data_IF_382626300517
#
_entry.id   IF_382626300517
#
_cell.length_a   1.000
_cell.length_b   1.000
_cell.length_c   1.000
_cell.angle_alpha   90.00
_cell.angle_beta   90.00
_cell.angle_gamma   90.00
#
_symmetry.space_group_name_H-M   'P 1'
#
loop_
_entity.id
_entity.type
_entity.pdbx_description
1 polymer ?
#
# COMPACT_ATOMS: atom_id res chain seq x y z
N UNK A 1 35.20 25.85 -2.45
CA UNK A 1 33.48 26.76 -3.20
C UNK A 1 33.05 25.86 -3.83
N UNK A 2 33.45 24.96 -5.24
CA UNK A 2 33.24 23.92 -5.57
C UNK A 2 32.70 22.87 -4.38
N UNK A 3 33.36 22.36 -3.44
CA UNK A 3 32.23 21.51 -2.58
C UNK A 3 30.88 21.99 -2.20
N UNK A 4 30.93 23.67 -1.59
CA UNK A 4 29.52 23.98 -0.80
C UNK A 4 29.07 23.94 -1.87
N UNK A 5 28.57 24.35 -2.89
CA UNK A 5 27.66 24.51 -3.90
C UNK A 5 27.27 23.16 -4.25
N UNK A 6 27.99 21.84 -4.57
CA UNK A 6 27.35 20.53 -4.21
C UNK A 6 26.39 20.66 -3.10
N UNK A 7 27.08 20.68 -2.03
CA UNK A 7 26.36 20.63 -0.83
C UNK A 7 24.87 21.30 -0.60
N UNK A 8 24.76 22.57 -1.11
CA UNK A 8 23.55 23.17 -1.50
C UNK A 8 22.86 22.34 -2.21
N UNK A 9 23.02 22.22 -3.72
CA UNK A 9 21.95 21.49 -4.58
C UNK A 9 22.06 20.28 -4.31
N UNK A 10 22.52 19.67 -3.47
CA UNK A 10 22.02 18.19 -2.97
C UNK A 10 20.54 17.71 -3.30
N UNK A 11 20.50 16.73 -4.11
CA UNK A 11 18.98 16.55 -3.82
C UNK A 11 18.23 15.94 -2.72
N UNK A 12 17.29 16.27 -2.65
CA UNK A 12 16.58 16.19 -1.09
C UNK A 12 16.39 17.39 -0.18
N UNK A 13 17.45 18.35 -0.39
CA UNK A 13 17.55 20.01 0.41
C UNK A 13 16.20 20.49 -0.45
N UNK A 14 15.49 20.82 0.87
CA UNK A 14 14.26 21.33 0.61
C UNK A 14 14.58 22.65 2.22
N UNK A 15 13.21 23.52 1.96
CA UNK A 15 13.62 24.82 2.56
C UNK A 15 13.91 24.03 4.64
N UNK A 16 12.70 23.47 5.16
CA UNK A 16 13.25 22.86 6.19
C UNK A 16 14.39 22.59 6.53
N UNK A 17 15.33 22.22 6.11
CA UNK A 17 16.82 21.77 6.06
C UNK A 17 17.37 23.41 6.08
N UNK A 18 16.71 24.20 5.14
CA UNK A 18 17.74 25.65 5.79
C UNK A 18 16.84 26.43 7.14
N UNK A 19 15.85 25.92 7.47
CA UNK A 19 14.96 26.85 8.40
C UNK A 19 15.50 25.93 9.48
N UNK A 20 15.98 24.58 9.89
CA UNK A 20 17.08 23.92 10.41
C UNK A 20 18.24 24.82 10.38
N UNK A 21 18.88 24.89 9.82
CA UNK A 21 20.68 26.10 9.24
C UNK A 21 20.28 27.46 9.92
N UNK A 22 19.29 28.10 9.81
CA UNK A 22 18.93 29.11 10.50
C UNK A 22 18.74 29.34 12.00
N UNK A 23 18.01 28.23 12.44
CA UNK A 23 18.41 28.49 13.90
C UNK A 23 19.19 27.72 14.60
N UNK A 24 20.31 27.38 14.04
CA UNK A 24 21.54 27.04 14.03
C UNK A 24 22.65 28.17 14.21
N UNK A 25 22.62 28.77 12.95
CA UNK A 25 23.81 29.58 12.53
C UNK A 25 23.26 31.37 12.72
N UNK A 26 21.87 31.54 12.44
CA UNK A 26 20.79 32.53 12.83
C UNK A 26 20.99 33.19 11.42
N UNK A 27 21.84 32.31 10.16
CA UNK A 27 21.45 33.02 8.57
C UNK A 27 20.63 31.93 7.85
N UNK A 28 19.38 33.13 7.48
CA UNK A 28 18.37 33.09 6.88
C UNK A 28 18.45 32.69 5.55
N UNK A 29 17.98 31.51 4.83
CA UNK A 29 17.96 31.65 3.34
C UNK A 29 16.83 30.96 2.73
N UNK A 30 15.98 31.62 2.17
CA UNK A 30 14.54 30.96 1.62
C UNK A 30 15.08 31.06 -0.06
N UNK A 31 14.52 29.50 -0.29
CA UNK A 31 14.52 29.22 -1.60
C UNK A 31 13.37 29.63 -2.40
N UNK A 32 13.87 30.36 -3.68
CA UNK A 32 13.02 30.92 -4.02
C UNK A 32 13.67 31.12 -5.49
N UNK A 33 13.05 30.95 -6.48
CA UNK A 33 13.55 31.38 -7.87
C UNK A 33 14.50 32.12 -8.04
N UNK A 34 14.84 33.59 -6.88
CA UNK A 34 15.78 34.21 -7.03
C UNK A 34 16.86 34.39 -6.21
N UNK A 35 16.72 33.20 -5.81
CA UNK A 35 18.33 33.20 -4.95
C UNK A 35 19.42 32.45 -5.88
N UNK A 36 20.21 32.94 -5.10
CA UNK A 36 21.38 32.49 -6.51
C UNK A 36 22.50 33.08 -5.14
N UNK A 37 23.49 31.67 -5.96
CA UNK A 37 24.99 31.37 -4.89
C UNK A 37 25.47 32.41 -4.53
N UNK A 38 25.45 33.37 -5.03
CA UNK A 38 26.44 34.77 -4.72
C UNK A 38 25.75 35.26 -3.51
N UNK A 39 24.15 35.76 -3.54
CA UNK A 39 23.08 36.16 -2.26
C UNK A 39 23.94 35.18 -1.56
N UNK A 40 23.87 33.67 -1.19
CA UNK A 40 24.21 32.94 -0.16
C UNK A 40 25.80 33.30 0.94
N UNK A 41 26.74 33.06 -0.36
CA UNK A 41 28.14 33.93 0.07
C UNK A 41 27.78 34.70 0.40
N UNK A 42 27.10 36.02 0.48
CA UNK A 42 26.97 37.39 0.78
C UNK A 42 26.44 37.01 2.26
N UNK A 43 25.40 36.03 2.53
CA UNK A 43 24.98 35.95 3.53
C UNK A 43 25.89 35.36 5.01
N UNK A 44 27.52 34.61 4.45
CA UNK A 44 28.29 34.33 5.05
C UNK A 44 28.20 32.77 4.72
N UNK A 45 27.80 32.10 4.30
CA UNK A 45 27.29 30.44 4.12
C UNK A 45 28.44 29.96 4.10
N UNK A 46 29.69 30.42 3.64
CA UNK A 46 30.87 30.17 3.74
C UNK A 46 31.64 29.75 4.78
N UNK A 47 31.27 30.39 5.88
CA UNK A 47 31.92 30.08 7.43
C UNK A 47 31.25 28.57 8.07
N UNK A 48 30.09 28.56 7.73
CA UNK A 48 29.34 27.39 7.92
C UNK A 48 29.31 25.83 7.08
N UNK A 49 30.38 25.69 6.51
CA UNK A 49 30.51 24.87 5.56
C UNK A 49 30.52 22.82 5.83
N UNK A 50 30.51 22.98 7.32
CA UNK A 50 30.37 21.45 7.57
C UNK A 50 28.90 21.30 8.17
N UNK A 51 28.41 22.76 8.92
CA UNK A 51 26.66 22.43 9.09
C UNK A 51 25.91 21.90 8.06
N UNK A 52 25.88 22.89 6.60
CA UNK A 52 25.60 22.67 5.61
C UNK A 52 26.28 21.10 4.89
N UNK A 53 27.13 20.94 4.95
CA UNK A 53 27.87 19.54 4.97
C UNK A 53 26.86 18.43 5.28
N UNK A 54 26.68 18.15 6.62
CA UNK A 54 25.41 17.68 7.35
C UNK A 54 24.26 17.47 7.19
N UNK A 55 23.62 19.02 7.04
CA UNK A 55 22.49 18.99 6.43
C UNK A 55 22.15 18.47 5.22
N UNK A 56 22.98 18.37 4.03
CA UNK A 56 23.12 17.82 3.08
C UNK A 56 23.41 16.16 2.97
N UNK A 57 23.83 15.77 4.10
CA UNK A 57 23.87 14.25 4.23
C UNK A 57 22.68 13.80 4.65
N UNK A 58 22.47 14.63 5.29
CA UNK A 58 20.82 14.09 6.16
C UNK A 58 19.49 14.08 4.58
N UNK A 59 19.32 15.31 4.01
CA UNK A 59 18.67 15.46 2.92
C UNK A 59 18.76 13.73 1.79
N UNK A 60 19.92 13.76 1.77
CA UNK A 60 20.43 12.90 0.61
C UNK A 60 19.71 11.30 1.27
N UNK A 61 19.93 11.35 2.51
CA UNK A 61 19.03 10.20 3.20
C UNK A 61 17.75 9.97 3.42
N UNK A 62 17.03 11.07 3.35
CA UNK A 62 15.60 11.50 3.45
C UNK A 62 15.39 11.43 1.86
N UNK A 63 16.16 11.70 1.20
CA UNK A 63 15.58 11.89 0.07
C UNK A 63 15.50 10.41 -0.89
N UNK A 64 16.21 9.27 -0.31
CA UNK A 64 16.34 7.78 -0.98
C UNK A 64 14.97 7.23 -0.39
N UNK A 65 14.42 7.72 0.78
CA UNK A 65 13.21 6.89 1.72
C UNK A 65 12.13 7.59 0.73
N UNK A 66 12.29 9.22 0.29
CA UNK A 66 11.02 9.71 -0.51
C UNK A 66 10.90 9.39 -2.01
N UNK A 67 11.85 8.70 -2.88
CA UNK A 67 12.16 7.98 -4.08
C UNK A 67 11.41 6.95 -3.71
N UNK A 68 12.07 5.99 -2.78
CA UNK A 68 11.64 4.54 -2.36
C UNK A 68 10.12 4.09 -2.02
N UNK A 69 9.39 5.25 -1.35
CA UNK A 69 8.19 5.33 -1.04
C UNK A 69 7.15 5.91 -2.33
N UNK A 70 7.62 6.97 -3.18
CA UNK A 70 6.84 7.39 -3.92
C UNK A 70 6.85 6.35 -5.18
N UNK A 71 8.16 5.59 -5.53
CA UNK A 71 8.22 4.81 -6.65
C UNK A 71 7.07 3.12 -6.13
N UNK A 72 7.20 2.93 -5.15
CA UNK A 72 6.55 2.05 -4.62
C UNK A 72 4.65 2.40 -5.20
N UNK A 73 4.15 3.38 -3.83
CA UNK A 73 3.41 3.74 -4.35
C UNK A 73 2.93 4.05 -5.96
N UNK A 74 3.94 4.51 -7.10
CA UNK A 74 3.59 4.85 -8.01
C UNK A 74 3.18 3.50 -8.94
N UNK A 75 3.78 2.26 -8.44
CA UNK A 75 3.28 1.35 -9.06
C UNK A 75 2.64 0.72 -8.97
N UNK A 76 1.58 0.80 -7.99
CA UNK A 76 0.85 0.61 -7.43
C UNK A 76 -0.81 0.88 -7.75
N UNK A 77 -0.51 2.20 -8.87
CA UNK A 77 -1.19 3.15 -9.13
C UNK A 77 -2.14 2.10 -10.23
N UNK A 78 -1.67 0.87 -11.08
CA UNK A 78 -2.06 0.65 -11.74
C UNK A 78 -2.70 -0.85 -11.98
N UNK A 79 -2.43 -1.00 -10.68
CA UNK A 79 -2.68 -2.86 -10.26
C UNK A 79 -4.10 -2.62 -9.84
N UNK A 80 -4.59 -3.53 -10.90
CA UNK A 80 -6.02 -3.93 -10.61
C UNK A 80 -6.67 -4.91 -10.53
N UNK A 81 -7.99 -5.53 -9.93
CA UNK A 81 -8.27 -6.54 -9.79
C UNK A 81 -8.86 -6.58 -11.04
N UNK A 82 -8.63 -7.98 -11.98
CA UNK A 82 -9.31 -8.12 -13.07
C UNK A 82 -10.75 -9.05 -12.54
N UNK A 83 -11.74 -8.28 -13.31
CA UNK A 83 -12.86 -9.83 -12.84
C UNK A 83 -13.50 -10.09 -14.32
N UNK A 84 -14.13 -11.24 -13.61
CA UNK A 84 -14.20 -12.14 -15.13
C UNK A 84 -15.78 -12.68 -14.28
N UNK A 85 -16.95 -12.99 -15.34
CA UNK A 85 -17.95 -13.16 -15.06
C UNK A 85 -18.19 -14.32 -14.88
N UNK A 86 -19.10 -15.26 -13.84
CA UNK A 86 -19.05 -16.77 -13.56
C UNK A 86 -20.52 -17.05 -14.09
N UNK A 87 -20.44 -17.60 -15.26
CA UNK A 87 -21.60 -18.90 -15.61
C UNK A 87 -22.86 -17.87 -15.68
N UNK A 88 -22.55 -16.23 -16.16
CA UNK A 88 -23.75 -15.69 -16.91
C UNK A 88 -24.53 -15.35 -15.44
N UNK A 89 -24.03 -15.55 -14.39
CA UNK A 89 -25.29 -15.50 -12.50
C UNK A 89 -25.18 -13.91 -12.08
N UNK A 90 -24.47 -12.86 -12.95
CA UNK A 90 -24.41 -11.64 -12.11
C UNK A 90 -23.30 -11.59 -10.90
N UNK A 91 -22.40 -12.64 -11.27
CA UNK A 91 -21.32 -13.16 -9.98
C UNK A 91 -19.80 -13.08 -10.89
N UNK A 92 -18.81 -12.59 -10.35
CA UNK A 92 -17.56 -12.33 -10.58
C UNK A 92 -16.70 -13.03 -9.74
N UNK A 93 -15.38 -13.45 -10.59
CA UNK A 93 -14.30 -14.15 -9.98
C UNK A 93 -13.01 -12.97 -10.04
N UNK A 94 -12.16 -12.86 -8.97
CA UNK A 94 -11.32 -11.81 -9.79
C UNK A 94 -9.99 -12.92 -9.90
N UNK A 95 -9.05 -12.81 -10.41
CA UNK A 95 -7.65 -12.79 -10.53
C UNK A 95 -6.49 -11.67 -10.19
N UNK A 96 -6.05 -12.34 -9.06
CA UNK A 96 -4.36 -11.72 -8.95
C UNK A 96 -3.41 -12.83 -8.92
N UNK A 97 -2.47 -12.03 -9.88
CA UNK A 97 -1.42 -13.27 -9.92
C UNK A 97 -0.28 -13.17 -8.94
N UNK A 98 0.90 -14.17 -8.90
CA UNK A 98 1.54 -14.40 -8.24
C UNK A 98 2.86 -13.07 -7.98
N UNK A 99 2.74 -12.07 -9.24
CA UNK A 99 3.48 -11.22 -9.36
C UNK A 99 2.83 -10.17 -8.64
N UNK A 100 1.84 -9.78 -8.49
CA UNK A 100 0.96 -8.56 -7.47
C UNK A 100 1.59 -8.98 -6.24
N UNK A 101 1.37 -10.24 -5.89
CA UNK A 101 1.56 -11.05 -4.56
C UNK A 101 3.25 -10.67 -3.83
N UNK A 102 3.66 -11.74 -5.12
CA UNK A 102 4.97 -11.10 -4.78
C UNK A 102 5.61 -9.52 -4.31
N UNK A 103 5.08 -8.66 -5.61
CA UNK A 103 4.92 -7.51 -5.38
C UNK A 103 4.74 -6.52 -3.68
N UNK A 104 3.60 -6.94 -2.99
CA UNK A 104 3.03 -6.90 -2.12
C UNK A 104 4.61 -7.44 -0.95
N UNK A 105 4.78 -8.51 -1.21
CA UNK A 105 5.87 -8.58 -0.17
C UNK A 105 7.14 -7.96 0.22
N UNK A 106 7.69 -7.77 -1.21
CA UNK A 106 8.91 -6.92 -1.38
C UNK A 106 8.27 -5.61 -1.16
N UNK A 107 7.27 -5.01 -1.49
CA UNK A 107 7.07 -3.98 -0.75
C UNK A 107 7.02 -3.36 0.78
N UNK A 108 6.43 -4.72 1.52
CA UNK A 108 5.99 -4.73 3.16
C UNK A 108 7.65 -5.06 3.48
N UNK A 109 8.30 -5.71 2.49
CA UNK A 109 9.76 -5.63 3.35
C UNK A 109 10.55 -4.66 3.03
N UNK A 110 10.35 -4.13 1.46
CA UNK A 110 11.18 -2.45 1.51
C UNK A 110 10.82 -1.15 2.60
N UNK A 111 9.81 -1.65 2.95
CA UNK A 111 9.04 -0.21 3.80
C UNK A 111 9.39 -0.89 5.34
N UNK A 112 9.37 -2.05 5.43
CA UNK A 112 10.19 -1.86 6.67
C UNK A 112 11.61 -1.69 6.84
N UNK A 113 12.34 -1.79 5.91
CA UNK A 113 14.02 -1.65 5.39
C UNK A 113 13.90 0.36 5.53
N UNK A 114 13.38 0.92 4.78
CA UNK A 114 13.17 1.93 4.93
C UNK A 114 13.02 2.82 6.36
N UNK A 115 12.06 2.17 7.27
CA UNK A 115 11.12 2.44 8.87
C UNK A 115 12.11 2.15 9.41
N UNK A 116 13.66 1.11 9.20
CA UNK A 116 14.59 1.26 10.12
C UNK A 116 15.59 1.97 10.32
N UNK A 117 15.55 2.96 8.83
CA UNK A 117 16.53 3.97 9.07
C UNK A 117 16.42 4.84 10.17
N UNK A 118 17.41 5.71 10.30
CA UNK A 118 17.36 6.61 11.65
C UNK A 118 17.02 7.90 10.67
N UNK A 119 17.24 7.91 9.61
CA UNK A 119 16.56 9.42 8.60
C UNK A 119 15.70 9.64 8.02
N UNK A 120 14.67 8.19 8.90
CA UNK A 120 13.16 8.14 8.49
C UNK A 120 12.26 9.69 8.95
N UNK A 121 12.67 10.35 10.24
CA UNK A 121 12.80 11.56 10.54
C UNK A 121 10.86 12.04 10.07
N UNK A 122 10.63 13.07 8.86
CA UNK A 122 9.48 13.19 8.63
C UNK A 122 8.43 12.42 8.08
N UNK A 123 8.84 10.94 7.58
CA UNK A 123 8.26 10.10 6.84
C UNK A 123 7.83 8.42 7.52
N UNK A 124 7.93 9.09 8.95
CA UNK A 124 7.75 7.78 9.50
C UNK A 124 6.43 7.98 9.54
N UNK A 125 5.34 8.71 10.18
CA UNK A 125 3.66 8.59 9.59
C UNK A 125 3.57 7.96 8.09
N UNK A 126 4.13 8.40 7.22
CA UNK A 126 3.99 8.06 5.92
C UNK A 126 4.36 6.32 5.79
N UNK A 127 5.54 6.31 6.24
CA UNK A 127 5.77 4.81 6.32
C UNK A 127 4.89 3.66 6.96
N UNK A 128 4.68 4.43 8.01
CA UNK A 128 4.07 3.74 9.02
C UNK A 128 2.25 3.04 8.61
N UNK A 129 1.83 4.28 7.75
CA UNK A 129 0.60 4.21 6.84
C UNK A 129 0.52 3.26 5.98
N UNK A 130 2.09 3.34 4.97
CA UNK A 130 1.87 2.85 4.30
C UNK A 130 2.16 0.66 3.98
N UNK A 131 2.73 0.72 5.21
CA UNK A 131 2.90 -0.66 5.60
C UNK A 131 1.82 -1.06 6.05
N UNK A 132 0.97 -0.46 6.75
CA UNK A 132 -0.13 -0.86 7.60
C UNK A 132 -1.37 -1.14 6.32
N UNK A 133 -1.33 -0.22 5.37
CA UNK A 133 -2.40 -0.46 4.12
C UNK A 133 -1.71 -1.42 2.99
N UNK A 134 -0.28 -2.08 2.63
CA UNK A 134 0.20 -3.00 2.09
C UNK A 134 0.28 -4.18 3.28
N UNK A 135 0.18 -4.82 4.41
CA UNK A 135 -0.45 -5.38 5.21
C UNK A 135 -1.74 -5.87 5.26
N UNK A 136 -2.84 -5.00 5.47
CA UNK A 136 -4.16 -5.15 5.27
C UNK A 136 -4.30 -5.51 3.63
N UNK A 137 -3.45 -5.11 2.82
CA UNK A 137 -4.29 -5.24 1.59
C UNK A 137 -3.48 -7.18 1.54
N UNK A 138 -2.63 -7.44 1.79
CA UNK A 138 -2.04 -8.85 1.56
C UNK A 138 -3.15 -9.68 2.06
N UNK A 139 -3.74 -9.39 3.35
CA UNK A 139 -4.72 -10.12 4.59
C UNK A 139 -6.21 -10.19 3.37
N UNK A 140 -6.31 -9.14 3.24
CA UNK A 140 -7.89 -9.22 2.44
C UNK A 140 -7.70 -9.98 0.97
N UNK A 141 -6.36 -9.87 0.31
CA UNK A 141 -6.42 -10.99 -0.78
C UNK A 141 -5.79 -12.24 -0.41
N UNK A 142 -5.49 -12.69 0.97
CA UNK A 142 -5.24 -13.81 1.06
C UNK A 142 -6.67 -14.53 1.22
N UNK A 143 -7.60 -13.90 1.90
CA UNK A 143 -8.79 -14.11 2.55
C UNK A 143 -9.95 -14.60 1.56
N UNK A 144 -9.85 -13.28 0.64
CA UNK A 144 -10.08 -13.32 -0.77
C UNK A 144 -9.89 -14.29 -1.79
N UNK A 145 -8.95 -14.72 -1.86
CA UNK A 145 -8.57 -16.12 -2.66
C UNK A 145 -9.59 -17.45 -2.11
N UNK A 146 -8.62 -17.73 -0.78
CA UNK A 146 -9.88 -18.81 -0.04
C UNK A 146 -11.37 -18.79 0.10
N UNK A 147 -12.03 -17.81 0.05
CA UNK A 147 -13.11 -17.37 -0.35
C UNK A 147 -13.58 -17.87 -1.47
N UNK A 148 -12.97 -17.14 -2.92
CA UNK A 148 -13.36 -17.43 -3.93
C UNK A 148 -12.74 -19.17 -4.23
N UNK A 149 -11.73 -19.65 -3.99
CA UNK A 149 -11.39 -20.92 -4.25
C UNK A 149 -12.48 -22.30 -3.76
N UNK A 150 -12.80 -21.93 -2.05
CA UNK A 150 -14.14 -22.51 -1.54
C UNK A 150 -14.89 -22.48 -1.83
N UNK A 151 -15.93 -21.37 -2.62
CA UNK A 151 -16.62 -21.12 -2.81
C UNK A 151 -16.83 -21.92 -4.93
N UNK A 152 -16.03 -21.66 -5.05
CA UNK A 152 -15.89 -22.56 -6.66
C UNK A 152 -16.10 -23.62 -6.44
N UNK A 153 -15.11 -24.62 -5.51
CA UNK A 153 -15.81 -26.06 -5.31
C UNK A 153 -17.02 -26.59 -5.28
N UNK A 154 -17.74 -25.61 -4.04
CA UNK A 154 -19.07 -25.83 -3.56
C UNK A 154 -20.18 -25.48 -4.36
N UNK A 155 -19.82 -24.39 -5.20
CA UNK A 155 -20.84 -23.86 -6.06
C UNK A 155 -21.67 -24.96 -6.82
N UNK A 156 -20.97 -25.80 -7.64
CA UNK A 156 -21.38 -27.17 -8.54
C UNK A 156 -22.08 -28.04 -7.59
N UNK A 157 -21.37 -28.77 -6.64
CA UNK A 157 -21.57 -29.82 -5.80
C UNK A 157 -23.15 -29.00 -5.50
N UNK A 158 -23.50 -28.23 -4.95
CA UNK A 158 -24.81 -27.16 -4.26
C UNK A 158 -25.37 -27.33 -5.30
N UNK A 159 -25.06 -27.09 -6.24
CA UNK A 159 -26.10 -27.11 -7.96
C UNK A 159 -27.18 -28.50 -8.29
N UNK A 160 -26.58 -29.51 -7.17
CA UNK A 160 -27.27 -30.87 -7.99
C UNK A 160 -28.39 -30.64 -6.64
N UNK A 161 -29.47 -30.80 -7.15
CA UNK A 161 -30.92 -30.49 -6.44
C UNK A 161 -31.49 -31.39 -5.13
N UNK A 162 -30.53 -32.50 -5.34
CA UNK A 162 -30.82 -33.85 -4.33
C UNK A 162 -30.31 -33.34 -2.76
N UNK A 163 -28.66 -32.79 -3.18
CA UNK A 163 -27.86 -32.32 -2.08
C UNK A 163 -28.63 -30.77 -1.40
N UNK A 164 -29.09 -29.99 -2.18
CA UNK A 164 -30.20 -28.99 -1.78
C UNK A 164 -30.78 -29.32 -1.08
N UNK A 165 -31.52 -30.32 -0.99
CA UNK A 165 -32.83 -31.02 -0.28
C UNK A 165 -31.90 -31.66 1.22
N UNK A 166 -31.12 -32.25 0.89
CA UNK A 166 -30.67 -33.24 1.89
C UNK A 166 -29.86 -32.21 2.94
N UNK A 167 -29.35 -31.29 2.42
CA UNK A 167 -28.24 -30.71 2.97
C UNK A 167 -29.11 -28.58 2.98
N UNK A 168 -30.33 -28.69 3.28
CA UNK A 168 -31.02 -27.43 2.86
C UNK A 168 -30.55 -26.40 3.90
N UNK A 169 -29.76 -26.43 5.45
CA UNK A 169 -29.27 -25.29 6.09
C UNK A 169 -27.97 -24.97 5.68
N UNK A 170 -27.11 -26.03 5.22
CA UNK A 170 -26.05 -25.44 4.67
C UNK A 170 -26.12 -24.86 3.35
N UNK A 171 -27.30 -25.27 2.16
CA UNK A 171 -27.64 -24.38 1.64
C UNK A 171 -27.44 -23.03 1.78
N UNK A 172 -28.85 -22.77 2.78
CA UNK A 172 -29.04 -21.44 2.82
C UNK A 172 -28.15 -20.44 3.75
N UNK A 173 -26.54 -21.41 4.16
CA UNK A 173 -25.67 -20.33 4.47
C UNK A 173 -24.57 -20.29 3.31
N UNK A 174 -24.66 -21.06 2.19
CA UNK A 174 -23.91 -20.83 1.18
C UNK A 174 -24.85 -19.64 0.39
N UNK A 175 -26.17 -19.83 0.26
CA UNK A 175 -26.88 -18.29 -0.77
C UNK A 175 -26.69 -17.04 -0.02
N UNK A 176 -26.63 -16.76 1.48
CA UNK A 176 -26.02 -15.82 2.16
C UNK A 176 -24.21 -14.96 2.22
N UNK A 177 -23.75 -16.79 1.81
CA UNK A 177 -22.25 -16.23 1.64
C UNK A 177 -22.23 -15.58 0.25
N UNK A 178 -23.14 -15.62 -1.19
CA UNK A 178 -22.96 -15.65 -1.92
C UNK A 178 -23.53 -14.20 -2.41
N UNK A 179 -24.16 -14.15 -1.49
CA UNK A 179 -24.80 -12.40 -1.54
C UNK A 179 -23.89 -11.45 -1.29
N UNK A 180 -23.23 -11.79 -0.11
CA UNK A 180 -21.43 -11.07 0.85
C UNK A 180 -20.88 -11.20 -0.69
N UNK A 181 -20.50 -12.26 -1.22
CA UNK A 181 -19.67 -12.16 -2.65
C UNK A 181 -20.09 -11.61 -3.49
N UNK A 182 -21.20 -11.75 -4.32
CA UNK A 182 -21.79 -10.45 -5.32
C UNK A 182 -22.02 -8.81 -4.67
N UNK A 183 -21.99 -8.34 -3.65
CA UNK A 183 -21.60 -7.21 -3.00
C UNK A 183 -20.56 -6.90 -3.53
N UNK A 184 -19.12 -7.14 -2.73
CA UNK A 184 -17.97 -7.31 -2.47
C UNK A 184 -17.21 -6.96 -4.15
N UNK A 185 -17.84 -7.89 -4.95
CA UNK A 185 -17.43 -8.08 -6.58
C UNK A 185 -18.15 -6.95 -6.67
N UNK A 186 -19.56 -6.33 -6.45
CA UNK A 186 -19.83 -4.82 -7.56
C UNK A 186 -19.32 -3.93 -6.75
N UNK A 187 -18.69 -3.60 -5.93
CA UNK A 187 -17.99 -2.61 -4.83
C UNK A 187 -17.06 -2.88 -5.98
N UNK A 188 -15.53 -3.68 -6.16
CA UNK A 188 -15.04 -4.05 -6.84
C UNK A 188 -14.74 -4.00 -8.30
N UNK A 189 -16.19 -3.80 -8.60
CA UNK A 189 -16.20 -3.61 -10.07
C UNK A 189 -15.82 -1.89 -10.39
N UNK A 190 -16.52 -1.43 -9.52
CA UNK A 190 -16.75 0.45 -9.38
C UNK A 190 -15.23 0.72 -8.82
N UNK A 191 -14.76 0.00 -8.34
CA UNK A 191 -13.10 0.63 -7.68
C UNK A 191 -12.34 -0.66 -7.50
N UNK A 192 -11.76 -1.16 -8.94
CA UNK A 192 -10.83 -1.88 -9.22
C UNK A 192 -9.19 -2.10 -8.46
N UNK A 193 -9.42 -0.86 -8.41
CA UNK A 193 -7.75 -1.02 -8.03
C UNK A 193 -6.99 -1.06 -6.52
N UNK A 194 -6.30 -2.32 -6.58
CA UNK A 194 -6.07 -3.30 -5.49
C UNK A 194 -5.60 -2.34 -4.13
N UNK A 195 -4.66 -1.54 -4.17
CA UNK A 195 -4.37 -0.27 -3.15
C UNK A 195 -5.56 1.08 -2.65
N UNK A 196 -6.61 0.70 -3.50
CA UNK A 196 -8.16 1.65 -3.06
C UNK A 196 -8.95 0.61 -2.06
N UNK A 197 -8.90 -0.91 -2.45
CA UNK A 197 -10.01 -1.61 -2.12
C UNK A 197 -9.85 -2.33 -0.87
N UNK A 198 -8.44 -2.90 -0.85
CA UNK A 198 -7.88 -4.14 -0.21
C UNK A 198 -7.87 -3.58 1.13
N UNK A 199 -6.68 -2.28 1.56
CA UNK A 199 -6.44 -1.33 2.86
C UNK A 199 -8.39 -1.32 3.76
N UNK A 200 -9.03 -2.33 3.53
CA UNK A 200 -10.45 -2.01 4.04
C UNK A 200 -10.43 -3.51 5.10
N UNK A 201 -10.67 -2.34 6.43
CA UNK A 201 -10.95 -3.68 7.80
C UNK A 201 -12.18 -4.42 7.46
N UNK A 202 -13.09 -3.75 7.10
CA UNK A 202 -14.49 -4.22 7.10
C UNK A 202 -14.49 -5.61 5.73
N UNK A 203 -13.67 -4.99 4.74
CA UNK A 203 -13.90 -6.13 3.89
C UNK A 203 -13.10 -7.24 4.18
N UNK A 204 -11.88 -6.87 5.28
CA UNK A 204 -11.38 -8.29 5.91
C UNK A 204 -12.31 -9.19 6.73
N UNK A 205 -12.88 -8.75 7.59
CA UNK A 205 -13.87 -9.14 8.70
C UNK A 205 -14.83 -9.74 7.63
N UNK A 206 -15.75 -9.92 6.46
CA UNK A 206 -16.63 -9.82 5.69
C UNK A 206 -16.36 -11.28 5.04
N UNK A 207 -14.92 -11.04 4.61
CA UNK A 207 -13.94 -12.64 4.05
C UNK A 207 -13.40 -13.63 4.82
N UNK A 208 -13.57 -12.60 5.93
CA UNK A 208 -13.07 -13.74 7.11
C UNK A 208 -14.53 -14.94 7.78
N UNK A 209 -15.03 -13.92 8.05
CA UNK A 209 -16.57 -14.25 8.60
C UNK A 209 -17.34 -14.79 7.00
N UNK A 210 -17.09 -14.55 5.83
CA UNK A 210 -17.46 -15.68 4.78
C UNK A 210 -16.89 -16.86 4.61
N UNK A 211 -15.63 -16.93 4.97
CA UNK A 211 -14.64 -17.89 5.23
C UNK A 211 -15.43 -19.40 6.21
N UNK A 212 -15.26 -18.73 7.06
CA UNK A 212 -16.19 -19.68 8.50
C UNK A 212 -16.77 -20.27 7.75
N UNK A 213 -17.84 -19.51 7.22
CA UNK A 213 -19.53 -20.31 6.91
C UNK A 213 -19.08 -21.01 5.79
N UNK A 214 -18.23 -21.04 5.09
CA UNK A 214 -18.17 -21.80 3.62
C UNK A 214 -17.34 -23.10 4.09
N UNK A 215 -16.16 -22.85 5.27
CA UNK A 215 -16.10 -24.11 6.23
C UNK A 215 -16.38 -25.16 6.57
N UNK A 216 -17.72 -24.05 7.73
CA UNK A 216 -19.34 -25.15 7.94
C UNK A 216 -19.32 -26.10 7.13
N UNK A 217 -19.71 -25.26 5.58
CA UNK A 217 -20.55 -25.79 4.26
C UNK A 217 -19.87 -26.73 3.69
N UNK A 218 -18.58 -26.93 3.61
CA UNK A 218 -17.27 -28.07 3.06
C UNK A 218 -17.98 -28.87 4.09
N UNK A 219 -17.70 -28.56 5.32
CA UNK A 219 -17.24 -29.92 6.66
C UNK A 219 -18.79 -30.89 6.68
N UNK A 220 -19.86 -30.19 6.12
CA UNK A 220 -20.99 -30.78 6.36
C UNK A 220 -21.50 -32.15 4.67
N UNK A 221 -20.09 -32.04 4.00
CA UNK A 221 -20.01 -32.74 2.97
C UNK A 221 -18.64 -34.20 3.09
N UNK A 222 -18.41 -33.74 4.41
CA UNK A 222 -17.25 -34.69 4.78
C UNK A 222 -18.27 -35.98 5.80
#
# INVERSE_FOLDING_TARGET
>A
MVHLLNYILTQGMKQRHWDIFADITGIRIILSPTLTFKKCLALGINDHVEEIKQLSDNASKEYIIEIALNKMMDEWTGVKFQLLPYNDQDIYISTITDTEFQMLDDHILLTRQLSSSSFKGIFEEPLTKWEEDLRLSKDVINEWNEFQKTWLYLKPIFDNPDIKEQLHVENKKLSLVERIWKRIMKITLNKPWVMKTCPDKQLLDQLINGNIQLMKVQKALE
#
